data_IF_043714427199
#
_entry.id   IF_043714427199
#
_cell.length_a   1.000
_cell.length_b   1.000
_cell.length_c   1.000
_cell.angle_alpha   90.00
_cell.angle_beta   90.00
_cell.angle_gamma   90.00
#
_symmetry.space_group_name_H-M   'P 1'
#
loop_
_entity.id
_entity.type
_entity.pdbx_description
1 polymer ?
#
# COMPACT_ATOMS: atom_id res chain seq x y z
N UNK A 1 -22.33 -18.82 3.68
CA UNK A 1 -20.79 -18.16 3.74
C UNK A 1 -20.37 -19.14 2.96
N UNK A 2 -19.79 -18.83 1.75
CA UNK A 2 -19.11 -19.87 0.72
C UNK A 2 -17.35 -20.19 1.44
N UNK A 3 -17.41 -21.23 2.36
CA UNK A 3 -16.28 -21.97 2.55
C UNK A 3 -14.61 -21.60 1.63
N UNK A 4 -14.03 -20.39 2.20
CA UNK A 4 -13.03 -19.90 1.50
C UNK A 4 -12.24 -21.26 1.01
N UNK A 5 -11.48 -21.64 -0.11
CA UNK A 5 -10.80 -22.05 -0.59
C UNK A 5 -9.52 -22.46 0.44
N UNK A 6 -8.56 -23.33 0.95
CA UNK A 6 -6.95 -23.04 1.66
C UNK A 6 -6.12 -22.05 0.84
N UNK A 7 -6.49 -22.45 -0.76
CA UNK A 7 -5.90 -21.82 -1.83
C UNK A 7 -6.25 -20.28 -1.66
N UNK A 8 -7.05 -19.97 -1.44
CA UNK A 8 -7.74 -18.60 -1.64
C UNK A 8 -7.40 -17.36 -0.52
N UNK A 9 -7.49 -18.13 0.97
CA UNK A 9 -6.65 -17.96 1.57
C UNK A 9 -5.20 -17.47 1.96
N UNK A 10 -4.32 -18.56 1.40
CA UNK A 10 -3.25 -18.30 1.42
C UNK A 10 -2.66 -17.31 0.02
N UNK A 11 -3.03 -17.33 -1.13
CA UNK A 11 -3.14 -16.07 -1.77
C UNK A 11 -3.35 -14.82 -1.32
N UNK A 12 -4.31 -14.53 -0.47
CA UNK A 12 -4.68 -13.12 -0.11
C UNK A 12 -3.78 -12.82 1.14
N UNK A 13 -2.95 -14.07 1.75
CA UNK A 13 -2.22 -13.53 2.79
C UNK A 13 -0.55 -13.21 2.20
N UNK A 14 -0.54 -13.96 1.08
CA UNK A 14 0.90 -13.89 0.51
C UNK A 14 0.67 -12.80 -0.46
N UNK A 15 0.11 -12.51 -1.58
CA UNK A 15 -0.49 -11.18 -2.59
C UNK A 15 -0.52 -9.99 -1.77
N UNK A 16 -1.64 -10.11 -0.68
CA UNK A 16 -2.25 -8.77 -0.17
C UNK A 16 -1.06 -8.27 0.99
N UNK A 17 -0.81 -9.51 1.58
CA UNK A 17 0.25 -9.07 3.11
C UNK A 17 1.76 -8.91 2.19
N UNK A 18 2.07 -9.25 1.00
CA UNK A 18 3.12 -8.91 0.31
C UNK A 18 2.89 -7.61 -0.41
N UNK A 19 1.83 -7.09 -0.87
CA UNK A 19 1.86 -5.45 -1.49
C UNK A 19 1.75 -4.58 0.19
N UNK A 20 1.08 -5.31 1.06
CA UNK A 20 1.24 -4.14 2.11
C UNK A 20 2.46 -4.25 2.76
N UNK A 21 3.35 -5.15 2.64
CA UNK A 21 4.63 -4.78 3.14
C UNK A 21 5.43 -4.14 2.40
N UNK A 22 5.12 -4.29 0.61
CA UNK A 22 5.79 -3.58 -0.08
C UNK A 22 5.74 -1.91 -0.14
N UNK A 23 4.68 -1.90 0.31
CA UNK A 23 3.79 -0.30 1.00
C UNK A 23 4.74 0.65 1.49
N UNK A 24 5.08 -0.62 2.66
CA UNK A 24 5.86 0.13 4.24
C UNK A 24 7.37 0.55 3.70
N UNK A 25 7.65 -0.69 2.87
CA UNK A 25 9.11 -0.51 2.45
C UNK A 25 9.22 0.85 1.69
N UNK A 26 8.28 1.12 0.87
CA UNK A 26 8.67 2.14 -0.20
C UNK A 26 8.32 3.49 0.19
N UNK A 27 7.33 3.23 1.38
CA UNK A 27 6.85 4.63 2.40
C UNK A 27 8.08 4.88 3.17
N UNK A 28 8.73 4.44 3.86
CA UNK A 28 9.67 4.01 4.59
C UNK A 28 10.92 4.57 4.28
N UNK A 29 11.70 4.27 3.20
CA UNK A 29 12.61 4.24 1.78
C UNK A 29 12.25 5.87 1.65
N UNK A 30 11.24 6.30 0.90
CA UNK A 30 10.85 7.67 0.38
C UNK A 30 11.01 8.98 1.92
N UNK A 31 10.38 8.31 2.86
CA UNK A 31 10.87 9.30 4.28
C UNK A 31 12.09 9.19 4.80
N UNK A 32 12.69 8.17 4.60
CA UNK A 32 14.37 8.14 4.93
C UNK A 32 14.98 9.37 3.92
N UNK A 33 14.39 8.90 2.87
CA UNK A 33 15.05 10.14 1.35
C UNK A 33 15.00 11.26 1.37
N UNK A 34 13.71 11.42 2.29
CA UNK A 34 13.03 12.85 2.13
C UNK A 34 13.32 13.96 3.64
N UNK A 35 13.75 13.43 4.79
CA UNK A 35 13.99 13.59 5.77
C UNK A 35 12.72 13.89 6.44
N UNK A 36 11.58 13.32 6.19
CA UNK A 36 10.30 13.22 7.08
C UNK A 36 10.57 13.38 8.32
N UNK A 37 9.75 14.28 9.34
CA UNK A 37 9.94 13.65 10.68
C UNK A 37 8.26 13.96 10.82
N UNK A 38 7.99 13.46 11.61
CA UNK A 38 6.11 14.13 12.16
C UNK A 38 6.55 14.34 13.44
N UNK A 39 5.79 15.56 13.79
CA UNK A 39 5.96 16.69 14.94
C UNK A 39 7.33 16.32 15.65
N UNK A 40 8.56 16.26 15.11
CA UNK A 40 10.08 16.18 15.38
C UNK A 40 10.17 14.62 16.23
N UNK A 41 9.37 13.77 16.10
CA UNK A 41 9.92 12.51 16.12
C UNK A 41 10.26 11.51 15.06
N UNK A 42 11.16 10.56 14.89
CA UNK A 42 11.36 9.78 13.51
C UNK A 42 10.42 9.24 13.38
N UNK A 43 10.08 8.69 11.91
CA UNK A 43 8.66 8.57 11.26
C UNK A 43 8.59 7.22 11.44
N UNK A 44 9.27 6.21 12.25
CA UNK A 44 8.96 5.02 12.40
C UNK A 44 7.87 4.70 13.57
N UNK A 45 7.17 4.96 14.75
CA UNK A 45 6.37 5.01 15.22
C UNK A 45 5.04 5.05 14.26
N UNK A 46 4.69 6.07 13.84
CA UNK A 46 3.96 6.32 12.65
C UNK A 46 3.86 5.03 11.65
N UNK A 47 4.61 5.04 11.02
CA UNK A 47 5.30 3.37 10.21
C UNK A 47 4.05 2.32 11.03
N UNK A 48 4.93 2.54 11.71
CA UNK A 48 4.42 1.19 12.86
C UNK A 48 2.80 1.12 13.18
N UNK A 49 2.40 2.12 13.83
CA UNK A 49 0.92 2.34 14.74
C UNK A 49 0.06 2.16 13.70
N UNK A 50 0.21 3.44 12.45
CA UNK A 50 -0.49 3.68 11.81
C UNK A 50 -0.31 2.94 10.29
N UNK A 51 0.86 2.98 9.58
CA UNK A 51 1.03 2.21 8.44
C UNK A 51 0.97 0.64 8.48
N UNK A 52 1.15 0.24 9.26
CA UNK A 52 1.02 -1.15 9.10
C UNK A 52 -0.15 -1.78 9.70
N UNK A 53 -1.48 -1.23 10.41
CA UNK A 53 -2.47 -1.83 10.46
C UNK A 53 -3.14 -1.07 9.08
N UNK A 54 -3.17 0.09 8.34
CA UNK A 54 -3.58 0.43 7.12
C UNK A 54 -3.35 -0.19 6.31
N UNK A 55 -1.99 -0.81 6.16
CA UNK A 55 -1.69 -1.33 4.99
C UNK A 55 -2.07 -2.54 5.00
N UNK A 56 -2.23 -3.44 5.69
CA UNK A 56 -2.32 -4.72 5.76
C UNK A 56 -4.02 -5.10 5.80
N UNK A 57 -4.16 -4.50 6.61
CA UNK A 57 -5.82 -4.13 6.11
C UNK A 57 -6.32 -4.18 5.23
N UNK A 58 -6.47 -2.97 4.70
CA UNK A 58 -6.64 -2.71 2.97
C UNK A 58 -6.04 -3.19 2.04
N UNK A 59 -5.09 -3.30 1.80
CA UNK A 59 -4.56 -4.41 0.87
C UNK A 59 -5.41 -6.33 1.14
N UNK A 60 -5.07 -6.18 2.37
CA UNK A 60 -5.78 -8.04 2.68
C UNK A 60 -7.34 -8.17 2.38
N UNK A 61 -8.20 -7.28 2.76
CA UNK A 61 -9.64 -6.63 2.67
C UNK A 61 -9.94 -6.71 1.02
N UNK A 62 -9.20 -5.53 0.23
CA UNK A 62 -9.00 -5.54 -1.38
C UNK A 62 -9.17 -6.69 -2.23
N UNK A 63 -7.96 -6.74 -1.65
CA UNK A 63 -7.59 -8.43 -2.38
C UNK A 63 -8.86 -9.26 -2.26
N UNK A 64 -9.15 -9.78 -1.18
CA UNK A 64 -10.10 -10.10 -1.15
C UNK A 64 -11.37 -10.53 -1.21
N UNK A 65 -11.80 -9.23 -1.67
CA UNK A 65 -13.18 -8.97 -1.69
C UNK A 65 -13.03 -8.65 -3.01
N UNK A 66 -12.16 -8.25 -4.21
CA UNK A 66 -11.94 -7.80 -5.78
C UNK A 66 -11.44 -9.20 -6.25
N UNK A 67 -11.00 -10.28 -5.91
CA UNK A 67 -10.65 -11.30 -6.26
C UNK A 67 -11.76 -12.70 -6.02
N UNK A 68 -11.96 -12.55 -5.16
CA UNK A 68 -13.81 -13.49 -4.65
C UNK A 68 -14.39 -12.55 -5.75
N UNK A 69 -14.90 -11.59 -5.97
CA UNK A 69 -16.05 -10.85 -7.05
C UNK A 69 -15.30 -11.28 -7.99
N UNK A 70 -14.37 -10.93 -8.78
CA UNK A 70 -13.91 -11.38 -10.14
C UNK A 70 -14.05 -12.77 -10.75
N UNK A 71 -13.80 -13.56 -9.19
CA UNK A 71 -13.71 -14.96 -9.52
C UNK A 71 -14.73 -15.53 -9.51
N UNK A 72 -16.51 -14.56 -9.73
CA UNK A 72 -17.77 -15.43 -9.55
C UNK A 72 -18.18 -15.45 -11.46
N UNK A 73 -17.73 -14.51 -11.99
CA UNK A 73 -17.59 -14.12 -13.46
C UNK A 73 -16.71 -14.19 -14.64
N UNK A 74 -15.47 -14.49 -13.56
CA UNK A 74 -14.74 -14.98 -14.85
C UNK A 74 -13.55 -15.52 -14.59
N UNK A 75 -12.06 -15.94 -14.80
CA UNK A 75 -10.98 -17.11 -15.21
C UNK A 75 -10.39 -16.49 -14.04
N UNK A 76 -9.60 -17.50 -13.29
CA UNK A 76 -8.32 -17.22 -11.91
C UNK A 76 -7.73 -16.41 -12.10
N UNK A 77 -6.83 -16.17 -13.81
CA UNK A 77 -6.04 -14.99 -14.48
C UNK A 77 -6.61 -13.91 -14.11
N UNK A 78 -7.86 -13.24 -15.04
CA UNK A 78 -8.46 -12.04 -15.25
C UNK A 78 -8.76 -11.71 -13.15
N UNK A 79 -9.36 -12.50 -12.89
CA UNK A 79 -9.23 -12.26 -11.07
C UNK A 79 -8.08 -11.68 -10.24
N UNK A 80 -7.38 -12.61 -10.99
CA UNK A 80 -6.00 -11.94 -9.68
C UNK A 80 -5.56 -10.90 -10.51
N UNK A 81 -5.52 -10.66 -11.91
CA UNK A 81 -5.16 -8.92 -12.43
C UNK A 81 -5.92 -8.30 -11.85
N UNK A 82 -6.93 -8.34 -11.49
CA UNK A 82 -8.10 -7.39 -11.58
C UNK A 82 -8.07 -6.80 -10.01
N UNK A 83 -7.69 -7.95 -9.32
CA UNK A 83 -7.10 -7.73 -7.99
C UNK A 83 -5.89 -6.73 -7.32
N UNK A 84 -4.80 -6.99 -8.61
CA UNK A 84 -3.74 -6.66 -8.34
C UNK A 84 -3.50 -4.90 -9.09
N UNK A 85 -4.08 -4.99 -9.75
CA UNK A 85 -5.08 -3.68 -10.16
C UNK A 85 -5.36 -2.56 -9.09
N UNK A 86 -6.54 -3.42 -7.81
CA UNK A 86 -7.24 -2.69 -7.73
C UNK A 86 -6.38 -2.13 -5.78
N UNK A 87 -5.13 -3.35 -5.63
CA UNK A 87 -3.94 -3.20 -4.84
C UNK A 87 -3.10 -1.67 -5.11
N UNK A 88 -2.62 -2.09 -6.72
CA UNK A 88 -1.67 -0.90 -6.82
C UNK A 88 -2.22 0.66 -6.80
N UNK A 89 -3.73 0.71 -7.13
CA UNK A 89 -4.54 2.10 -7.03
C UNK A 89 -4.66 2.53 -5.50
N UNK A 90 -5.00 1.15 -4.50
CA UNK A 90 -5.09 1.36 -3.38
C UNK A 90 -3.63 1.81 -2.43
N UNK A 91 -2.78 1.24 -2.94
CA UNK A 91 -1.14 1.53 -2.37
C UNK A 91 -0.49 2.61 -2.99
N UNK A 92 -1.40 3.20 -4.30
CA UNK A 92 -0.64 4.71 -4.27
C UNK A 92 -1.50 5.50 -4.09
N UNK A 93 -2.82 5.69 -3.58
CA UNK A 93 -3.76 6.74 -2.85
C UNK A 93 -3.16 6.30 -1.29
N UNK A 94 -3.03 5.43 -0.72
CA UNK A 94 -2.35 5.61 0.55
C UNK A 94 -0.75 6.11 0.66
N UNK A 95 0.00 6.22 -0.57
CA UNK A 95 1.02 6.63 -0.24
C UNK A 95 1.32 7.98 -0.23
N UNK A 96 0.29 8.34 -1.35
CA UNK A 96 -0.02 10.11 -1.77
C UNK A 96 -0.41 10.38 -0.49
N UNK A 97 -1.21 9.80 0.31
CA UNK A 97 -1.47 10.00 1.58
C UNK A 97 -0.66 10.18 2.75
N UNK A 98 0.13 9.50 2.77
CA UNK A 98 1.45 9.18 3.44
C UNK A 98 2.38 10.11 3.13
N UNK A 99 2.74 10.97 1.90
CA UNK A 99 3.70 11.82 1.64
C UNK A 99 3.32 12.89 1.71
N UNK A 100 1.92 13.43 2.28
CA UNK A 100 1.47 14.86 2.39
C UNK A 100 0.97 15.28 3.63
N UNK A 101 2.16 15.05 4.95
CA UNK A 101 1.73 15.90 6.21
C UNK A 101 2.09 17.02 5.75
N UNK A 102 1.40 18.60 5.16
CA UNK A 102 1.05 19.65 5.12
C UNK A 102 1.99 20.46 6.51
N UNK A 103 2.80 19.41 7.57
CA UNK A 103 2.82 20.05 8.92
C UNK A 103 4.23 20.24 9.35
N UNK A 104 5.09 19.58 8.21
CA UNK A 104 6.49 19.30 8.16
C UNK A 104 7.45 20.22 7.31
N UNK A 105 8.00 21.49 8.29
CA UNK A 105 8.86 22.30 7.80
C UNK A 105 9.83 21.89 6.93
N UNK A 106 9.61 22.27 5.36
CA UNK A 106 10.74 22.40 4.44
C UNK A 106 11.49 20.84 4.09
N UNK A 107 10.46 19.94 3.52
CA UNK A 107 10.82 18.54 3.39
C UNK A 107 12.02 19.04 2.16
N UNK A 108 13.14 18.10 2.34
CA UNK A 108 14.36 17.96 1.62
C UNK A 108 14.08 17.86 0.16
N UNK A 109 12.50 17.19 0.04
CA UNK A 109 12.40 16.83 -1.51
C UNK A 109 10.73 17.87 -1.43
N UNK A 110 10.35 17.99 -2.71
CA UNK A 110 9.07 18.66 -2.90
C UNK A 110 7.82 17.42 -2.46
N UNK A 111 7.08 17.53 -2.02
CA UNK A 111 6.11 16.98 -1.96
C UNK A 111 5.98 15.10 -1.18
N UNK A 112 7.35 15.47 -0.23
CA UNK A 112 8.17 14.15 0.03
C UNK A 112 8.55 12.94 -1.11
N UNK A 113 8.52 13.60 -2.44
CA UNK A 113 8.55 12.43 -3.24
C UNK A 113 9.94 12.44 -3.65
N UNK A 114 10.69 11.19 -3.13
CA UNK A 114 12.38 10.92 -3.42
C UNK A 114 12.61 11.30 -5.32
N UNK A 115 13.97 11.28 -5.35
CA UNK A 115 14.19 11.13 -6.85
C UNK A 115 14.49 10.17 -7.42
N UNK A 116 14.46 9.22 -7.07
CA UNK A 116 14.46 7.68 -7.72
C UNK A 116 12.95 7.30 -8.03
N UNK A 117 11.44 8.39 -7.88
CA UNK A 117 10.44 8.13 -8.08
C UNK A 117 10.08 8.17 -9.66
N UNK A 118 9.24 7.49 -9.86
CA UNK A 118 9.67 7.29 -12.13
C UNK A 118 8.88 8.47 -11.90
N UNK A 119 8.92 9.45 -13.42
CA UNK A 119 8.52 10.29 -13.91
C UNK A 119 7.10 9.77 -14.73
N UNK A 120 6.11 10.24 -14.20
CA UNK A 120 4.69 9.55 -14.73
C UNK A 120 4.17 9.09 -13.89
N UNK A 121 3.77 8.01 -12.61
CA UNK A 121 3.30 8.00 -11.64
C UNK A 121 2.73 8.83 -10.62
N UNK A 122 1.78 9.16 -10.65
CA UNK A 122 1.17 10.36 -9.81
C UNK A 122 1.33 9.85 -8.29
N UNK A 123 1.21 11.17 -7.50
CA UNK A 123 1.76 10.88 -6.41
C UNK A 123 0.52 12.13 -5.50
#
# INVERSE_FOLDING_TARGET
MAKGSKVDSFLTLVVGGGAGFGLLVLTSKSWKACGVHLNGVGNGPTLFFVGIPVAFVVNLVLFNTVYRFSRKGQGFFTALLAAMIAIAIADLALYSWAGTPNFTPAPICPANVPPWWPTGIPT
#
